data_IF_010348236511
#
_entry.id   IF_010348236511
#
_cell.length_a   1.000
_cell.length_b   1.000
_cell.length_c   1.000
_cell.angle_alpha   90.00
_cell.angle_beta   90.00
_cell.angle_gamma   90.00
#
_symmetry.space_group_name_H-M   'P 1'
#
loop_
_entity.id
_entity.type
_entity.pdbx_description
1 polymer ?
#
# COMPACT_ATOMS: atom_id res chain seq x y z
N UNK A 1 26.45 -25.32 5.26
CA UNK A 1 25.43 -24.74 5.87
C UNK A 1 25.60 -23.63 4.81
N UNK A 2 24.36 -23.28 4.10
CA UNK A 2 24.18 -22.54 3.22
C UNK A 2 23.98 -21.30 3.67
N UNK A 3 24.33 -20.26 3.45
CA UNK A 3 23.79 -18.89 4.38
C UNK A 3 22.47 -18.56 3.51
N UNK A 4 21.86 -18.17 4.89
CA UNK A 4 20.22 -18.03 4.35
C UNK A 4 20.38 -16.81 3.24
N UNK A 5 19.16 -16.51 2.09
CA UNK A 5 18.91 -15.77 1.17
C UNK A 5 18.98 -14.47 1.85
N UNK A 6 19.69 -13.38 1.05
CA UNK A 6 19.67 -12.01 1.71
C UNK A 6 18.26 -11.45 2.26
N UNK A 7 17.51 -12.09 1.49
CA UNK A 7 16.11 -11.66 1.63
C UNK A 7 15.26 -11.65 2.89
N UNK A 8 16.23 -13.49 3.47
CA UNK A 8 15.16 -13.90 4.67
C UNK A 8 16.01 -12.77 6.16
N UNK A 9 17.35 -12.65 5.47
CA UNK A 9 18.29 -12.02 6.62
C UNK A 9 17.22 -10.30 6.70
N UNK A 10 16.92 -9.85 5.63
CA UNK A 10 16.57 -8.33 5.74
C UNK A 10 14.72 -8.62 6.40
N UNK A 11 14.55 -9.59 6.24
CA UNK A 11 12.72 -9.40 6.45
C UNK A 11 13.25 -10.47 8.86
N UNK A 12 14.59 -10.45 8.80
CA UNK A 12 14.31 -11.11 10.45
C UNK A 12 14.19 -9.74 11.06
N UNK A 13 14.48 -8.65 11.17
CA UNK A 13 14.26 -7.46 11.98
C UNK A 13 12.50 -7.40 12.34
N UNK A 14 11.54 -8.10 11.48
CA UNK A 14 10.05 -7.95 11.33
C UNK A 14 9.54 -9.00 12.40
N UNK A 15 10.65 -10.08 12.49
CA UNK A 15 9.74 -11.07 13.52
C UNK A 15 9.61 -10.58 14.82
N UNK A 16 10.35 -9.47 15.56
CA UNK A 16 10.12 -8.75 17.24
C UNK A 16 8.90 -8.04 16.66
N UNK A 17 7.86 -8.42 17.55
CA UNK A 17 6.77 -7.53 17.65
C UNK A 17 6.45 -6.27 17.34
N UNK A 18 7.44 -5.49 18.20
CA UNK A 18 7.48 -3.98 18.28
C UNK A 18 8.00 -3.03 17.06
N UNK A 19 9.04 -4.38 16.08
CA UNK A 19 9.46 -3.46 15.05
C UNK A 19 8.56 -3.73 13.80
N UNK A 20 7.72 -4.95 14.21
CA UNK A 20 6.53 -5.33 13.18
C UNK A 20 5.57 -4.03 13.25
N UNK A 21 5.27 -3.94 14.66
CA UNK A 21 4.18 -2.72 14.69
C UNK A 21 4.73 -0.86 14.41
N UNK A 22 6.06 -0.99 14.39
CA UNK A 22 6.34 0.49 14.01
C UNK A 22 6.54 0.01 12.76
N UNK A 23 6.64 -0.76 11.81
CA UNK A 23 6.43 -0.23 10.93
C UNK A 23 5.41 -0.24 9.84
N UNK A 24 3.97 -1.00 10.58
CA UNK A 24 3.08 -1.13 10.12
C UNK A 24 2.26 0.36 10.00
N UNK A 25 2.90 1.06 11.35
CA UNK A 25 2.71 2.57 11.74
C UNK A 25 3.26 3.18 10.83
N UNK A 26 4.53 3.55 10.35
CA UNK A 26 5.14 3.78 8.93
C UNK A 26 4.35 4.11 7.68
N UNK A 27 3.76 2.59 7.18
CA UNK A 27 3.14 2.22 6.21
C UNK A 27 2.13 3.21 6.16
N UNK A 28 0.82 2.97 7.62
CA UNK A 28 -0.54 3.48 7.65
C UNK A 28 0.15 5.13 7.56
N UNK A 29 1.11 5.79 7.76
CA UNK A 29 1.72 7.19 7.47
C UNK A 29 1.97 7.47 6.25
N UNK A 30 2.43 6.55 5.81
CA UNK A 30 3.27 7.04 4.01
C UNK A 30 2.20 7.96 3.42
N UNK A 31 2.83 8.78 2.58
CA UNK A 31 4.36 8.85 2.53
C UNK A 31 4.97 10.08 3.43
N UNK A 32 4.27 10.56 4.51
CA UNK A 32 5.04 11.37 5.50
C UNK A 32 5.92 10.16 6.56
N UNK A 33 6.53 11.42 6.76
CA UNK A 33 7.75 10.65 7.28
C UNK A 33 7.36 11.06 9.12
N UNK A 34 7.80 10.12 9.73
CA UNK A 34 7.41 9.95 11.32
C UNK A 34 8.20 10.33 12.27
N UNK A 35 8.13 11.23 13.00
CA UNK A 35 9.24 10.89 14.52
C UNK A 35 9.33 9.94 15.08
N UNK A 36 10.57 10.15 15.85
CA UNK A 36 10.55 8.82 17.09
C UNK A 36 9.63 9.43 18.39
N UNK A 37 9.32 9.96 18.37
CA UNK A 37 8.19 10.39 19.48
C UNK A 37 6.77 10.23 19.23
N UNK A 38 6.54 10.80 17.82
CA UNK A 38 5.35 10.35 17.37
C UNK A 38 5.12 8.82 17.60
N UNK A 39 5.73 8.11 16.76
CA UNK A 39 6.07 6.33 16.82
C UNK A 39 5.87 5.98 18.46
N UNK A 40 6.66 6.54 19.07
CA UNK A 40 6.76 5.96 20.69
C UNK A 40 5.26 5.87 21.35
N UNK A 41 4.49 7.65 20.85
CA UNK A 41 3.33 7.44 21.41
C UNK A 41 2.19 6.50 20.68
N UNK A 42 2.46 6.18 19.49
CA UNK A 42 1.47 5.67 18.93
C UNK A 42 1.32 4.27 19.36
N UNK A 43 2.57 4.17 19.79
CA UNK A 43 1.90 2.30 19.88
C UNK A 43 2.76 2.76 22.07
N UNK A 44 2.46 3.51 22.45
CA UNK A 44 2.59 3.06 23.95
C UNK A 44 3.96 3.14 24.44
N UNK A 45 4.90 3.28 23.73
CA UNK A 45 6.72 2.64 24.21
C UNK A 45 7.29 4.22 24.44
N UNK A 46 8.21 3.90 25.01
CA UNK A 46 9.05 4.77 25.68
C UNK A 46 10.37 5.16 24.29
N UNK A 47 10.21 6.32 24.18
CA UNK A 47 11.32 7.06 22.92
C UNK A 47 12.28 6.75 23.19
N UNK A 48 13.00 6.09 23.66
CA UNK A 48 14.58 5.35 23.75
C UNK A 48 14.28 3.92 22.91
N UNK A 49 12.81 3.38 23.40
CA UNK A 49 12.56 1.93 22.58
C UNK A 49 12.35 2.31 21.34
N UNK A 50 11.68 3.14 20.93
CA UNK A 50 11.15 3.85 19.45
C UNK A 50 11.94 3.60 18.87
N UNK A 51 12.74 4.79 19.13
CA UNK A 51 14.57 4.72 18.76
C UNK A 51 15.32 3.90 18.03
N UNK A 52 15.76 3.09 19.01
CA UNK A 52 16.17 1.39 18.71
C UNK A 52 15.67 1.00 17.91
N UNK A 53 14.44 0.13 18.19
CA UNK A 53 13.78 -0.22 16.83
C UNK A 53 13.60 0.25 15.52
N UNK A 54 13.36 1.37 15.32
CA UNK A 54 13.68 2.49 14.09
C UNK A 54 14.78 2.00 13.51
N UNK A 55 15.91 2.55 14.51
CA UNK A 55 17.32 1.98 14.01
C UNK A 55 17.51 1.29 13.33
N UNK A 56 17.36 -0.30 14.02
CA UNK A 56 16.93 -1.32 13.50
C UNK A 56 16.84 -1.99 12.29
N UNK A 57 15.15 -1.25 11.78
CA UNK A 57 14.60 -1.09 10.68
C UNK A 57 15.16 -0.40 9.73
N UNK A 58 16.23 1.06 10.03
CA UNK A 58 16.98 1.53 9.08
C UNK A 58 17.74 0.46 8.66
N UNK A 59 18.59 0.16 9.82
CA UNK A 59 20.04 -0.76 9.80
C UNK A 59 19.82 -1.91 8.86
N UNK A 60 18.37 -2.47 8.79
CA UNK A 60 18.16 -3.48 7.59
C UNK A 60 17.44 -3.40 6.43
N UNK A 61 17.45 -2.01 6.20
CA UNK A 61 17.38 -1.42 4.59
C UNK A 61 15.73 -1.24 4.66
N UNK A 62 14.83 -1.88 5.84
CA UNK A 62 13.56 -1.72 5.56
C UNK A 62 12.65 -0.05 5.60
N UNK A 63 13.49 0.68 6.51
CA UNK A 63 13.15 2.02 6.99
C UNK A 63 14.27 3.25 6.31
N UNK A 64 13.70 4.14 5.44
CA UNK A 64 15.00 5.03 5.22
C UNK A 64 14.49 6.24 6.02
N UNK A 65 15.69 7.13 6.76
CA UNK A 65 15.46 8.28 7.42
C UNK A 65 16.04 9.33 6.73
N UNK A 66 15.45 10.50 7.31
CA UNK A 66 15.89 11.69 6.97
C UNK A 66 16.24 13.01 7.86
N UNK A 67 16.79 13.81 8.17
CA UNK A 67 17.08 15.18 9.10
C UNK A 67 16.01 16.03 8.42
N UNK A 68 14.92 16.42 9.36
CA UNK A 68 13.92 17.70 9.37
C UNK A 68 13.78 18.41 10.28
N UNK A 69 13.73 19.89 10.29
CA UNK A 69 13.84 21.10 11.02
C UNK A 69 12.05 20.82 11.40
N UNK A 70 11.99 20.64 12.61
CA UNK A 70 10.36 20.98 12.75
C UNK A 70 9.83 21.92 13.18
N UNK A 71 10.78 23.09 12.84
CA UNK A 71 10.35 24.93 13.39
C UNK A 71 11.18 25.55 12.42
N UNK A 72 10.28 26.51 12.13
CA UNK A 72 10.32 27.43 11.43
C UNK A 72 11.99 28.25 11.61
N UNK A 73 12.54 28.33 12.96
CA UNK A 73 13.60 29.14 13.20
C UNK A 73 15.15 28.66 12.16
N UNK A 74 15.97 29.33 11.90
CA UNK A 74 17.01 29.49 11.51
C UNK A 74 18.08 30.34 12.31
N UNK A 75 19.51 29.54 12.64
CA UNK A 75 20.23 30.34 12.62
C UNK A 75 20.78 29.47 13.79
N UNK A 76 22.13 30.17 15.01
CA UNK A 76 22.57 29.83 15.69
C UNK A 76 21.10 29.59 16.88
N UNK A 77 20.53 28.45 17.45
CA UNK A 77 20.06 28.44 19.04
C UNK A 77 18.51 27.63 18.29
N UNK A 78 18.70 27.51 17.22
CA UNK A 78 17.20 26.66 16.32
C UNK A 78 16.98 25.49 16.56
N UNK A 79 17.90 24.52 17.61
CA UNK A 79 17.49 23.52 17.69
C UNK A 79 18.32 22.39 17.00
N UNK A 80 18.91 21.05 17.22
CA UNK A 80 19.04 19.56 16.32
C UNK A 80 18.19 19.12 15.35
N UNK A 81 18.52 19.11 14.14
CA UNK A 81 17.39 18.74 13.13
C UNK A 81 16.74 17.03 13.56
N UNK A 82 15.00 16.72 13.93
CA UNK A 82 15.06 15.77 14.00
C UNK A 82 15.20 14.60 13.06
N UNK A 83 15.45 13.36 13.49
CA UNK A 83 15.35 12.18 12.68
C UNK A 83 14.06 12.03 12.14
N UNK A 84 13.39 11.97 11.05
CA UNK A 84 12.52 11.29 10.57
C UNK A 84 12.44 9.85 10.24
N UNK A 85 11.71 9.07 9.81
CA UNK A 85 11.82 7.70 9.42
C UNK A 85 10.47 7.63 8.37
N UNK A 86 10.58 6.99 7.57
CA UNK A 86 10.06 6.29 6.56
C UNK A 86 9.50 5.26 6.10
N UNK A 87 8.95 4.21 5.70
CA UNK A 87 9.42 3.12 4.89
C UNK A 87 10.43 3.37 3.51
N UNK A 88 11.45 2.36 3.27
CA UNK A 88 12.56 2.57 2.68
C UNK A 88 12.18 2.48 1.13
N UNK A 89 11.20 1.08 1.57
CA UNK A 89 10.36 0.66 -0.60
C UNK A 89 9.32 0.08 -0.02
N UNK A 90 8.89 0.40 -1.30
CA UNK A 90 7.52 0.12 -1.26
C UNK A 90 6.92 -1.79 -1.04
N UNK A 91 8.01 -2.83 -1.46
CA UNK A 91 7.64 -3.91 -1.64
C UNK A 91 8.92 -4.97 -1.53
N UNK A 92 8.44 -5.99 -0.88
CA UNK A 92 9.25 -7.19 -0.10
C UNK A 92 8.08 -8.49 -1.30
N UNK A 93 8.80 -8.80 -2.39
CA UNK A 93 8.11 -10.18 -2.58
C UNK A 93 9.07 -11.39 -2.20
N UNK A 94 8.62 -12.58 -1.24
CA UNK A 94 9.24 -13.71 -1.42
C UNK A 94 8.77 -15.14 -1.79
N UNK A 95 9.27 -15.40 -2.76
CA UNK A 95 9.13 -16.96 -2.90
C UNK A 95 10.02 -18.25 -3.01
N UNK A 96 9.55 -19.38 -2.13
CA UNK A 96 10.67 -20.40 -1.96
C UNK A 96 9.75 -22.16 -2.42
N UNK A 97 10.74 -22.68 -3.76
CA UNK A 97 11.57 -21.94 -4.36
C UNK A 97 11.32 -20.56 -5.34
N UNK A 98 12.09 -20.05 -5.47
CA UNK A 98 11.79 -18.58 -6.64
C UNK A 98 10.50 -18.63 -7.63
N UNK A 99 9.50 -17.98 -7.36
CA UNK A 99 8.26 -17.49 -8.50
C UNK A 99 8.64 -16.28 -9.37
N UNK A 100 8.03 -16.14 -10.74
CA UNK A 100 8.56 -15.24 -11.17
C UNK A 100 6.68 -14.92 -11.72
N UNK A 101 6.35 -14.64 -10.72
CA UNK A 101 4.20 -14.61 -11.39
C UNK A 101 4.62 -13.01 -12.12
N UNK A 102 5.24 -11.80 -11.37
CA UNK A 102 5.38 -10.93 -11.34
C UNK A 102 5.67 -10.81 -13.29
N UNK A 103 6.47 -11.25 -13.58
CA UNK A 103 7.54 -11.97 -14.80
C UNK A 103 5.86 -12.42 -15.76
N UNK A 104 5.91 -12.81 -15.75
CA UNK A 104 4.70 -13.79 -15.78
C UNK A 104 3.15 -12.77 -16.32
N UNK A 105 2.63 -11.84 -15.13
CA UNK A 105 2.30 -11.06 -15.30
C UNK A 105 2.22 -9.85 -16.32
N UNK A 106 3.64 -9.00 -16.08
CA UNK A 106 4.01 -8.71 -17.32
C UNK A 106 3.96 -9.02 -18.47
N UNK A 107 4.22 -10.15 -18.93
CA UNK A 107 3.64 -10.80 -20.49
C UNK A 107 2.92 -11.01 -20.40
N UNK A 108 1.76 -11.28 -19.64
CA UNK A 108 0.33 -11.60 -20.32
C UNK A 108 0.16 -10.15 -20.29
N UNK A 109 -0.18 -9.20 -19.59
CA UNK A 109 -0.34 -7.97 -19.92
C UNK A 109 0.03 -6.83 -21.22
N UNK A 110 0.87 -7.36 -21.47
CA UNK A 110 1.98 -7.20 -22.87
C UNK A 110 1.00 -7.29 -23.43
N UNK A 111 0.79 -8.84 -23.36
CA UNK A 111 0.05 -9.77 -25.07
C UNK A 111 -1.00 -9.14 -25.22
N UNK A 112 -1.98 -8.98 -23.75
CA UNK A 112 -3.60 -8.56 -23.58
C UNK A 112 -3.19 -7.08 -24.70
N UNK A 113 -2.55 -6.06 -24.18
CA UNK A 113 -2.30 -4.68 -24.78
C UNK A 113 -2.22 -4.90 -26.50
N UNK A 114 -1.49 -5.54 -26.90
CA UNK A 114 -1.44 -6.32 -28.51
C UNK A 114 -2.91 -6.65 -29.03
N UNK A 115 -3.35 -6.53 -28.23
CA UNK A 115 -4.83 -6.97 -28.72
C UNK A 115 -5.89 -5.61 -28.84
N UNK A 116 -5.63 -4.46 -28.39
CA UNK A 116 -6.03 -3.39 -28.17
C UNK A 116 -7.42 -3.21 -27.32
N UNK A 117 -8.64 -2.49 -27.84
CA UNK A 117 -9.95 -2.79 -26.98
C UNK A 117 -10.56 -3.82 -27.00
N UNK A 118 -10.54 -5.51 -27.73
CA UNK A 118 -10.56 -6.58 -27.24
C UNK A 118 -10.29 -7.02 -26.29
N UNK A 119 -8.98 -6.95 -25.83
CA UNK A 119 -7.84 -7.21 -24.84
C UNK A 119 -8.54 -6.41 -23.67
N UNK A 120 -8.68 -5.42 -23.69
CA UNK A 120 -8.99 -4.61 -22.28
C UNK A 120 -10.24 -5.19 -21.86
N UNK A 121 -11.36 -5.42 -23.04
CA UNK A 121 -12.96 -5.65 -22.67
C UNK A 121 -13.01 -7.16 -22.22
N UNK A 122 -11.82 -7.83 -22.43
CA UNK A 122 -11.76 -9.26 -21.97
C UNK A 122 -11.35 -9.20 -20.59
N UNK A 123 -10.34 -8.76 -20.38
CA UNK A 123 -9.87 -8.58 -19.03
C UNK A 123 -10.81 -7.64 -17.84
N UNK A 124 -11.04 -6.31 -18.23
CA UNK A 124 -12.45 -5.81 -17.40
C UNK A 124 -13.18 -6.98 -16.90
N UNK A 125 -14.09 -7.75 -17.53
CA UNK A 125 -14.77 -8.73 -17.58
C UNK A 125 -14.32 -9.88 -16.49
N UNK A 126 -13.32 -10.44 -17.01
CA UNK A 126 -12.53 -11.23 -15.74
C UNK A 126 -12.44 -10.94 -14.16
N UNK A 127 -12.09 -9.80 -14.55
CA UNK A 127 -11.52 -8.60 -13.42
C UNK A 127 -12.80 -8.54 -12.33
N UNK A 128 -13.88 -7.88 -12.90
CA UNK A 128 -15.41 -7.81 -12.49
C UNK A 128 -15.96 -9.07 -12.41
N UNK A 129 -15.91 -10.41 -12.65
CA UNK A 129 -16.30 -11.54 -12.50
C UNK A 129 -15.67 -12.28 -10.88
N UNK A 130 -14.24 -12.12 -10.88
CA UNK A 130 -13.49 -11.92 -9.66
C UNK A 130 -13.52 -11.45 -8.54
N UNK A 131 -14.35 -9.76 -8.63
CA UNK A 131 -14.15 -9.25 -7.38
C UNK A 131 -15.93 -9.31 -7.14
N UNK A 132 -16.76 -9.62 -8.53
CA UNK A 132 -17.86 -10.17 -7.53
C UNK A 132 -17.58 -11.50 -6.37
N UNK A 133 -16.91 -12.57 -7.18
CA UNK A 133 -16.70 -13.61 -6.20
C UNK A 133 -15.87 -13.59 -4.89
N UNK A 134 -15.49 -12.52 -4.52
CA UNK A 134 -14.48 -12.14 -3.17
C UNK A 134 -15.66 -11.61 -2.00
N UNK A 135 -16.78 -10.73 -2.66
CA UNK A 135 -18.05 -10.21 -1.89
C UNK A 135 -19.08 -11.40 -1.64
N UNK A 136 -19.68 -10.36 -0.10
CA UNK A 136 -20.90 -11.35 0.06
C UNK A 136 -21.98 -9.94 0.57
N UNK A 137 -22.93 -10.12 0.48
CA UNK A 137 -24.05 -9.16 1.09
C UNK A 137 -23.94 -8.20 2.18
N UNK A 138 -22.44 -7.70 2.81
CA UNK A 138 -22.16 -7.30 4.15
C UNK A 138 -21.88 -5.64 4.24
N UNK A 139 -21.91 -5.11 2.70
CA UNK A 139 -22.15 -3.53 2.96
C UNK A 139 -20.81 -3.28 2.87
N UNK A 140 -20.86 -1.77 3.61
CA UNK A 140 -19.74 -1.06 3.67
C UNK A 140 -18.62 -1.42 4.28
N UNK A 141 -19.19 -1.88 5.33
CA UNK A 141 -18.14 -2.46 6.33
C UNK A 141 -16.87 -3.51 5.91
N UNK A 142 -18.33 -4.56 5.16
CA UNK A 142 -17.18 -5.92 4.40
C UNK A 142 -16.44 -5.06 3.41
N UNK A 143 -16.89 -4.40 2.64
CA UNK A 143 -16.21 -3.81 1.12
C UNK A 143 -14.73 -3.24 1.76
N UNK A 144 -14.58 -2.81 3.06
CA UNK A 144 -13.57 -2.40 3.60
C UNK A 144 -12.82 -3.33 3.99
N UNK A 145 -13.20 -4.20 4.28
CA UNK A 145 -12.18 -5.69 4.71
C UNK A 145 -11.38 -6.17 4.01
N UNK A 146 -12.38 -6.72 3.06
CA UNK A 146 -11.90 -6.90 1.78
C UNK A 146 -10.93 -6.25 1.05
N UNK A 147 -11.55 -5.25 0.89
CA UNK A 147 -9.95 -4.25 0.54
C UNK A 147 -9.06 -3.77 1.02
N UNK A 148 -8.71 -4.30 2.68
CA UNK A 148 -8.05 -4.48 3.41
C UNK A 148 -6.67 -5.21 3.43
N UNK A 149 -7.76 -6.67 2.83
CA UNK A 149 -7.53 -8.38 2.84
C UNK A 149 -6.36 -8.24 1.28
N UNK A 150 -7.29 -7.69 0.81
CA UNK A 150 -6.66 -7.96 -0.34
C UNK A 150 -5.52 -6.53 -1.24
N UNK A 151 -5.13 -5.71 0.18
CA UNK A 151 -3.38 -5.40 0.12
C UNK A 151 -3.91 -3.50 -0.61
N UNK A 152 -5.07 -3.11 -0.55
CA UNK A 152 -5.28 -1.43 -0.90
C UNK A 152 -5.32 -0.81 0.02
N UNK A 153 -5.36 -0.99 1.58
CA UNK A 153 -5.02 0.43 2.55
C UNK A 153 -6.26 1.29 2.16
N UNK A 154 -7.50 1.03 2.42
CA UNK A 154 -8.10 1.93 2.31
C UNK A 154 -8.43 3.23 3.10
N UNK A 155 -8.22 4.36 3.36
CA UNK A 155 -8.63 5.76 3.73
C UNK A 155 -9.61 6.45 4.03
N UNK A 156 -10.06 6.58 4.54
CA UNK A 156 -11.77 7.67 4.55
C UNK A 156 -10.64 9.13 4.40
N UNK A 157 -11.37 10.06 3.00
CA UNK A 157 -10.93 11.20 2.64
C UNK A 157 -12.58 12.36 2.99
N UNK A 158 -12.26 13.28 3.05
CA UNK A 158 -13.39 14.08 3.85
C UNK A 158 -14.03 13.97 2.62
N UNK A 159 -15.51 14.37 3.36
CA UNK A 159 -16.84 13.97 2.43
C UNK A 159 -17.10 12.49 2.09
N UNK A 160 -17.20 11.38 2.59
CA UNK A 160 -18.04 10.58 2.18
C UNK A 160 -16.95 9.83 0.97
N UNK A 161 -15.31 9.78 0.62
CA UNK A 161 -14.96 9.35 -0.39
C UNK A 161 -13.84 8.56 0.67
N UNK A 162 -13.96 7.61 0.33
CA UNK A 162 -12.72 6.51 0.32
C UNK A 162 -11.66 6.31 -0.90
N UNK A 163 -10.13 6.59 0.02
CA UNK A 163 -9.07 6.46 -0.97
C UNK A 163 -8.37 5.36 -0.54
N UNK A 164 -7.43 4.63 -1.74
CA UNK A 164 -6.86 3.22 -1.01
C UNK A 164 -5.46 3.77 -1.69
N UNK A 165 -4.70 3.92 -0.43
CA UNK A 165 -3.25 4.59 -0.13
C UNK A 165 -2.50 3.37 -0.66
N UNK A 166 -2.48 2.14 -0.83
CA UNK A 166 -2.09 1.53 -1.84
C UNK A 166 -2.65 0.52 -3.41
N UNK A 167 -1.83 0.50 -3.63
CA UNK A 167 -2.25 -0.71 -5.32
C UNK A 167 -1.85 -1.63 -5.14
N UNK A 168 -2.46 -3.11 -5.16
CA UNK A 168 -1.71 -4.42 -4.92
C UNK A 168 -0.68 -4.77 -6.42
N UNK A 169 -1.79 -3.82 -8.20
CA UNK A 169 -1.25 -3.99 -9.11
C UNK A 169 -0.04 -2.76 -9.35
N UNK A 170 0.66 -1.77 -8.59
CA UNK A 170 1.42 -0.79 -8.32
C UNK A 170 2.57 -1.10 -9.83
N UNK A 171 3.01 -2.31 -9.99
CA UNK A 171 4.67 -2.47 -10.47
C UNK A 171 3.86 -2.83 -12.27
N UNK A 172 2.94 -3.42 -12.11
CA UNK A 172 2.30 -3.90 -13.42
C UNK A 172 1.39 -2.24 -13.91
N UNK A 173 1.05 -1.48 -13.16
CA UNK A 173 0.38 -0.06 -13.91
C UNK A 173 1.47 0.49 -14.00
N UNK A 174 2.17 0.51 -13.71
CA UNK A 174 3.53 1.20 -13.97
C UNK A 174 4.52 1.02 -15.64
N UNK A 175 3.97 0.49 -16.13
CA UNK A 175 4.19 -0.35 -17.57
C UNK A 175 2.77 0.00 -18.57
N UNK A 176 1.32 -0.45 -17.59
CA UNK A 176 0.81 -0.16 -19.00
C UNK A 176 -0.69 0.23 -17.98
N UNK A 177 -0.74 1.52 -17.78
CA UNK A 177 -1.59 2.34 -16.61
C UNK A 177 -2.53 2.03 -17.64
N UNK A 178 -3.23 2.29 -18.75
CA UNK A 178 -4.25 2.48 -18.84
C UNK A 178 -5.57 0.60 -18.69
N UNK A 179 -4.66 -0.38 -19.32
CA UNK A 179 -4.94 -1.76 -19.11
C UNK A 179 -4.74 -2.00 -17.26
N UNK A 180 -4.35 -1.45 -16.55
CA UNK A 180 -4.58 -2.23 -15.16
C UNK A 180 -5.13 -1.12 -14.54
N UNK A 181 -5.19 0.12 -14.20
CA UNK A 181 -6.42 0.74 -14.25
C UNK A 181 -7.36 0.57 -14.25
N UNK A 182 -7.58 0.28 -16.12
CA UNK A 182 -9.16 -0.07 -16.32
C UNK A 182 -9.55 -1.55 -15.30
N UNK A 183 -8.56 -2.54 -15.60
CA UNK A 183 -8.94 -3.84 -14.45
C UNK A 183 -9.12 -3.75 -13.39
N UNK A 184 -8.61 -2.98 -12.41
CA UNK A 184 -8.53 -2.58 -11.36
C UNK A 184 -10.04 -1.39 -11.16
N UNK A 185 -10.11 -1.09 -11.37
CA UNK A 185 -11.77 -0.15 -11.51
C UNK A 185 -12.70 -1.60 -11.49
N UNK A 186 -12.91 -1.94 -12.79
CA UNK A 186 -13.59 -3.68 -13.26
C UNK A 186 -13.40 -4.37 -11.98
N UNK A 187 -12.67 -4.61 -11.43
CA UNK A 187 -12.54 -5.37 -9.76
C UNK A 187 -12.94 -4.94 -9.20
N UNK A 188 -12.89 -3.99 -8.64
CA UNK A 188 -13.63 -2.89 -7.31
C UNK A 188 -15.03 -2.58 -7.72
N UNK A 189 -15.63 -2.57 -8.86
CA UNK A 189 -16.82 -2.20 -9.31
C UNK A 189 -17.85 -3.68 -8.99
N UNK A 190 -17.31 -4.95 -9.55
CA UNK A 190 -17.71 -6.13 -9.08
C UNK A 190 -17.55 -6.25 -7.57
N UNK A 191 -16.99 -5.95 -6.73
CA UNK A 191 -17.05 -6.15 -5.75
C UNK A 191 -18.01 -5.50 -4.72
N UNK A 192 -17.69 -4.06 -4.84
CA UNK A 192 -18.89 -2.90 -5.03
C UNK A 192 -20.38 -3.59 -5.33
N UNK A 193 -20.76 -4.55 -6.24
CA UNK A 193 -21.82 -5.17 -6.47
C UNK A 193 -22.10 -5.91 -5.64
N UNK A 194 -20.98 -7.25 -5.22
CA UNK A 194 -21.11 -8.13 -4.38
C UNK A 194 -21.17 -8.28 -3.03
N UNK A 195 -21.06 -7.02 -2.48
CA UNK A 195 -20.61 -6.70 -0.94
C UNK A 195 -22.49 -5.58 -0.69
N UNK A 196 -22.84 -5.51 -1.90
CA UNK A 196 -24.17 -4.75 -1.84
C UNK A 196 -23.75 -2.89 -0.85
N UNK A 197 -22.50 -2.79 -1.17
CA UNK A 197 -22.06 -1.52 -0.65
C UNK A 197 -22.54 -0.24 -1.21
N UNK A 198 -23.73 1.07 -0.63
CA UNK A 198 -23.93 1.87 -1.46
C UNK A 198 -23.09 2.85 -1.76
N UNK A 199 -22.17 2.42 -2.58
CA UNK A 199 -21.25 3.43 -2.99
C UNK A 199 -21.15 3.65 -4.53
N UNK A 200 -20.51 4.08 -5.33
CA UNK A 200 -19.41 3.92 -6.19
C UNK A 200 -18.10 4.57 -6.83
N UNK A 201 -17.37 3.56 -7.23
CA UNK A 201 -15.89 3.11 -8.14
C UNK A 201 -15.74 3.91 -8.94
N UNK A 202 -14.51 4.77 -8.99
CA UNK A 202 -14.50 5.80 -10.30
C UNK A 202 -13.15 5.66 -10.36
N UNK A 203 -12.24 6.22 -11.74
CA UNK A 203 -10.74 6.58 -11.64
C UNK A 203 -10.62 7.82 -11.23
N UNK A 204 -9.91 7.72 -10.78
CA UNK A 204 -9.38 9.70 -10.26
C UNK A 204 -7.56 9.08 -10.02
N UNK A 205 -6.80 9.58 -10.81
CA UNK A 205 -5.70 9.40 -10.88
C UNK A 205 -5.14 10.36 -9.66
N UNK A 206 -4.46 9.58 -8.98
CA UNK A 206 -3.62 10.84 -7.93
C UNK A 206 -2.10 10.06 -7.44
N UNK A 207 -1.09 11.44 -7.62
CA UNK A 207 0.24 10.55 -7.43
C UNK A 207 0.10 10.16 -6.07
N UNK A 208 1.08 8.82 -6.17
CA UNK A 208 1.23 8.13 -4.83
C UNK A 208 0.07 7.47 -4.25
N UNK A 209 -0.76 7.20 -4.66
CA UNK A 209 -2.22 6.91 -4.66
C UNK A 209 -2.63 5.66 -5.48
N UNK A 210 -3.31 4.53 -5.37
CA UNK A 210 -3.98 4.03 -6.30
C UNK A 210 -5.25 4.72 -7.14
N UNK A 211 -5.09 4.19 -8.30
CA UNK A 211 -6.26 5.57 -9.16
C UNK A 211 -7.62 4.85 -8.92
N UNK A 212 -7.89 4.32 -8.61
CA UNK A 212 -9.98 4.02 -8.29
C UNK A 212 -10.12 4.47 -6.72
N UNK A 213 -11.05 5.56 -6.72
CA UNK A 213 -11.68 6.44 -5.38
C UNK A 213 -12.85 5.56 -5.07
N UNK A 214 -13.49 5.65 -4.32
CA UNK A 214 -14.94 4.96 -3.95
C UNK A 214 -15.32 6.03 -3.37
N UNK A 215 -16.69 6.41 -3.97
CA UNK A 215 -18.02 7.43 -3.11
C UNK A 215 -19.14 7.08 -2.53
N UNK A 216 -19.73 6.85 -1.72
CA UNK A 216 -20.96 7.14 -1.43
C UNK A 216 -21.74 7.67 -2.22
N UNK A 217 -22.84 6.87 -2.48
CA UNK A 217 -23.92 7.76 -3.33
C UNK A 217 -24.38 8.39 -2.13
N UNK A 218 -24.82 9.74 -2.18
CA UNK A 218 -25.43 10.27 -1.48
C UNK A 218 -27.37 10.22 -1.69
N UNK A 219 -27.53 9.72 -0.57
CA UNK A 219 -29.25 9.98 -0.23
C UNK A 219 -29.59 11.43 -0.20
#
# INVERSE_FOLDING_TARGET
MSEPPRILAGLAPLMEPTRLSLYRHLQERAPEAVGRDEAAAALGISRSLAAFHLDRLVAAGLVASTFKRLNDRSGPGAGRPSKLYRPATPEFSFSLPARHYDLAGLLLARALRGLGQEGVKKLRREAGRYGRSLGQQGGWSELRTILTEEGYAPVDTAKNELALRNCPFDALAAESVDLICAMNLALIEGLVQSTAADCRARLAPTPDWCCVRLRHRSS
#
